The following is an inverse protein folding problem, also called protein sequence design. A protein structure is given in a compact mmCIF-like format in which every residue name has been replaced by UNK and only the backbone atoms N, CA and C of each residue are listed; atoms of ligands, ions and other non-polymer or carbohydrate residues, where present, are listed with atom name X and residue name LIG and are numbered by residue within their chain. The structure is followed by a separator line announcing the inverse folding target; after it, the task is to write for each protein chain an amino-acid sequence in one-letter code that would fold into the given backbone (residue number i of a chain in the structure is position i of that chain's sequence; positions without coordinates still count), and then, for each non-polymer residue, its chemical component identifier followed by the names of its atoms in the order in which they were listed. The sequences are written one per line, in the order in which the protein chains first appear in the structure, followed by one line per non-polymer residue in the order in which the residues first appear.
data_IF_613722399012
#
_entry.id   IF_613722399012
#
_cell.length_a   1.000
_cell.length_b   1.000
_cell.length_c   1.000
_cell.angle_alpha   90.00
_cell.angle_beta   90.00
_cell.angle_gamma   90.00
#
_symmetry.space_group_name_H-M   'P 1'
#
loop_
_entity.id
_entity.type
_entity.pdbx_description
1 polymer ?
#
# COMPACT_ATOMS: atom_id res chain seq x y z
N UNK A 1 44.06 -24.55 -30.59
CA UNK A 1 43.87 -23.92 -29.30
C UNK A 1 43.17 -22.69 -28.78
N UNK A 2 43.02 -22.02 -29.82
CA UNK A 2 42.35 -20.71 -29.62
C UNK A 2 40.87 -20.99 -29.63
N UNK A 3 40.44 -21.88 -30.36
CA UNK A 3 39.01 -22.04 -30.09
C UNK A 3 38.22 -22.22 -28.61
N UNK A 4 39.83 -22.97 -27.84
CA UNK A 4 39.10 -23.32 -26.49
C UNK A 4 39.27 -22.23 -25.49
N UNK A 5 40.24 -21.57 -25.70
CA UNK A 5 40.15 -20.23 -24.88
C UNK A 5 38.94 -18.95 -25.40
N UNK A 6 38.65 -19.16 -26.61
CA UNK A 6 37.28 -18.19 -26.81
C UNK A 6 35.91 -18.78 -26.10
N UNK A 7 35.77 -19.90 -26.46
CA UNK A 7 34.49 -20.54 -25.38
C UNK A 7 34.35 -20.71 -23.93
N UNK A 8 36.15 -20.45 -23.02
CA UNK A 8 36.33 -20.32 -21.91
C UNK A 8 35.98 -18.76 -21.91
N UNK A 9 36.30 -17.78 -23.07
CA UNK A 9 36.23 -16.70 -22.33
C UNK A 9 34.48 -16.40 -22.42
N UNK A 10 33.71 -17.05 -23.51
CA UNK A 10 32.35 -16.40 -23.32
C UNK A 10 31.21 -17.31 -22.00
N UNK A 11 32.04 -18.41 -21.68
CA UNK A 11 31.18 -19.01 -20.71
C UNK A 11 31.59 -18.35 -18.98
N UNK A 12 32.98 -18.01 -18.72
CA UNK A 12 33.31 -16.89 -18.10
C UNK A 12 32.81 -15.66 -18.44
N UNK A 13 32.39 -14.40 -19.21
CA UNK A 13 31.70 -13.73 -19.35
C UNK A 13 30.20 -13.40 -19.22
N UNK A 14 29.49 -14.75 -19.46
CA UNK A 14 28.58 -15.20 -19.22
C UNK A 14 27.94 -15.23 -17.51
N UNK A 15 28.52 -16.16 -17.23
CA UNK A 15 28.38 -16.10 -15.26
C UNK A 15 28.72 -14.97 -14.44
N UNK A 16 29.96 -14.03 -15.04
CA UNK A 16 30.22 -12.85 -14.28
C UNK A 16 28.64 -12.03 -14.91
N UNK A 17 28.34 -11.63 -15.89
CA UNK A 17 26.63 -11.57 -15.60
C UNK A 17 25.68 -11.67 -15.25
N UNK A 18 25.43 -13.14 -14.84
CA UNK A 18 24.78 -13.35 -14.17
C UNK A 18 24.61 -13.27 -12.95
N UNK A 19 26.20 -13.13 -12.25
CA UNK A 19 26.49 -12.89 -10.88
C UNK A 19 26.00 -11.56 -10.71
N UNK A 20 26.46 -10.59 -11.54
CA UNK A 20 26.14 -8.87 -10.96
C UNK A 20 24.35 -8.87 -11.64
N UNK A 21 23.54 -9.69 -12.40
CA UNK A 21 22.36 -9.45 -12.40
C UNK A 21 21.94 -10.13 -10.58
N UNK A 22 22.22 -11.02 -10.16
CA UNK A 22 22.02 -11.37 -9.20
C UNK A 22 22.28 -10.69 -7.82
N UNK A 23 22.94 -9.84 -8.01
CA UNK A 23 23.33 -9.16 -6.82
C UNK A 23 22.39 -7.57 -7.26
N UNK A 24 22.45 -7.19 -7.98
CA UNK A 24 21.87 -6.06 -8.81
C UNK A 24 20.14 -6.60 -8.16
N UNK A 25 19.97 -7.37 -8.54
CA UNK A 25 18.69 -8.13 -8.33
C UNK A 25 18.45 -7.92 -6.75
N UNK A 26 19.11 -8.89 -5.89
CA UNK A 26 18.88 -8.86 -4.02
C UNK A 26 18.77 -7.21 -3.91
N UNK A 27 19.88 -6.27 -4.10
CA UNK A 27 19.53 -4.88 -4.00
C UNK A 27 18.01 -4.47 -4.47
N UNK A 28 18.23 -4.11 -5.53
CA UNK A 28 16.17 -4.00 -5.76
C UNK A 28 15.60 -4.58 -4.72
N UNK A 29 15.47 -5.75 -4.53
CA UNK A 29 14.28 -6.75 -3.75
C UNK A 29 14.25 -6.25 -2.46
N UNK A 30 15.72 -6.01 -1.70
CA UNK A 30 15.68 -5.40 -0.55
C UNK A 30 15.09 -4.08 -0.49
N UNK A 31 15.70 -2.72 -1.58
CA UNK A 31 14.26 -1.74 -1.33
C UNK A 31 13.38 -2.15 -1.64
N UNK A 32 12.45 -2.41 -2.55
CA UNK A 32 11.41 -3.00 -2.69
C UNK A 32 10.42 -3.41 -1.23
N UNK A 33 11.45 -4.13 -0.36
CA UNK A 33 10.42 -4.49 0.81
C UNK A 33 10.25 -3.47 2.05
N UNK A 34 11.50 -2.71 1.61
CA UNK A 34 11.58 -1.37 2.48
C UNK A 34 10.88 -0.47 2.38
N UNK A 35 10.28 -0.19 0.85
CA UNK A 35 9.17 1.02 0.91
C UNK A 35 7.89 0.18 1.01
N UNK A 36 7.73 -1.31 0.90
CA UNK A 36 6.31 -1.65 1.50
C UNK A 36 6.24 -1.67 2.25
N UNK A 37 7.18 -1.88 3.61
CA UNK A 37 7.32 -1.81 4.93
C UNK A 37 7.10 0.01 4.89
N UNK A 38 7.49 0.76 4.31
CA UNK A 38 6.95 2.08 5.27
C UNK A 38 5.32 2.10 4.76
N UNK A 39 5.10 1.94 3.38
CA UNK A 39 3.72 2.36 2.70
C UNK A 39 3.11 1.52 3.74
N UNK A 40 3.13 0.58 4.51
CA UNK A 40 2.55 -0.50 5.10
C UNK A 40 2.07 0.59 7.14
N UNK A 41 3.39 1.43 7.42
CA UNK A 41 3.49 1.99 8.36
C UNK A 41 2.29 2.81 8.16
N UNK A 42 2.51 3.55 6.66
CA UNK A 42 1.79 5.21 6.29
C UNK A 42 0.31 4.39 7.30
N UNK A 43 -0.14 3.24 6.15
CA UNK A 43 -1.51 2.98 6.15
C UNK A 43 -1.71 2.88 7.51
N UNK A 44 -1.19 2.40 8.51
CA UNK A 44 -1.40 2.05 10.08
C UNK A 44 -1.42 3.06 10.59
N UNK A 45 -1.00 4.09 10.12
CA UNK A 45 -1.13 5.58 10.80
C UNK A 45 -2.53 5.52 10.75
N UNK A 46 -2.91 5.82 9.33
CA UNK A 46 -3.97 6.55 8.53
C UNK A 46 -5.04 5.56 9.40
N UNK A 47 -4.85 4.38 9.92
CA UNK A 47 -6.16 3.68 10.34
C UNK A 47 -6.29 3.74 11.59
N UNK A 48 -5.14 4.10 12.54
CA UNK A 48 -5.21 4.86 13.47
C UNK A 48 -6.01 6.01 13.67
N UNK A 49 -5.84 6.81 12.79
CA UNK A 49 -6.45 8.37 12.62
C UNK A 49 -8.02 8.21 12.60
N UNK A 50 -8.24 7.30 11.09
CA UNK A 50 -9.54 6.82 10.51
C UNK A 50 -9.37 5.64 9.66
N UNK A 51 -10.40 5.15 10.24
CA UNK A 51 -10.44 3.25 9.95
C UNK A 51 -10.77 3.12 8.88
N UNK A 52 -11.53 4.51 8.13
CA UNK A 52 -12.22 4.27 6.62
C UNK A 52 -11.36 4.69 5.90
N UNK A 53 -10.73 5.84 5.91
CA UNK A 53 -10.14 6.27 5.19
C UNK A 53 -8.44 5.30 5.06
N UNK A 54 -7.93 4.97 5.99
CA UNK A 54 -7.00 4.15 6.25
C UNK A 54 -7.30 2.62 5.68
N UNK A 55 -8.39 2.50 5.54
CA UNK A 55 -9.24 0.96 4.71
C UNK A 55 -9.39 1.47 3.36
N UNK A 56 -9.64 2.49 3.12
CA UNK A 56 -10.00 2.95 1.58
C UNK A 56 -8.53 3.17 0.98
N UNK A 57 -7.31 3.68 1.60
CA UNK A 57 -6.64 3.80 1.30
C UNK A 57 -5.67 1.92 1.09
N UNK A 58 -5.47 1.37 1.81
CA UNK A 58 -5.08 0.24 1.75
C UNK A 58 -5.65 -0.46 0.51
N UNK A 59 -6.85 -1.04 0.49
CA UNK A 59 -7.55 -1.16 -0.76
C UNK A 59 -7.78 -0.64 -1.91
N UNK A 60 -7.72 0.42 -1.73
CA UNK A 60 -7.75 0.78 -3.59
C UNK A 60 -9.69 1.17 -3.44
N UNK A 61 -10.13 1.14 -2.44
CA UNK A 61 -11.88 1.42 -3.07
C UNK A 61 -12.44 2.51 -1.93
N UNK A 62 -13.38 3.23 -2.24
CA UNK A 62 -14.15 4.52 -1.67
C UNK A 62 -15.34 3.99 -1.36
N UNK A 63 -15.65 2.97 -1.82
CA UNK A 63 -17.37 2.96 -1.39
C UNK A 63 -17.09 1.93 -0.17
N UNK A 64 -16.55 1.53 1.04
CA UNK A 64 -16.34 1.27 2.21
C UNK A 64 -16.26 2.28 3.53
N UNK A 65 -16.88 1.33 4.32
CA UNK A 65 -16.65 1.99 5.98
C UNK A 65 -15.95 1.19 6.84
N UNK A 66 -15.24 1.20 7.45
CA UNK A 66 -14.08 0.53 8.42
C UNK A 66 -14.27 0.89 9.95
N UNK A 67 -14.11 0.27 11.02
CA UNK A 67 -14.26 0.43 12.23
C UNK A 67 -13.61 -1.01 12.98
N UNK A 68 -12.25 -0.09 13.39
CA UNK A 68 -11.40 -1.14 14.64
C UNK A 68 -12.38 -1.93 15.87
N UNK A 69 -12.46 -3.40 15.83
CA UNK A 69 -13.07 -3.90 17.15
C UNK A 69 -12.10 -4.14 17.94
N UNK A 70 -11.65 -4.25 18.66
CA UNK A 70 -10.39 -4.11 19.58
C UNK A 70 -9.44 -4.68 18.46
N UNK A 71 -8.62 -5.50 18.14
CA UNK A 71 -7.43 -5.27 17.12
C UNK A 71 -8.18 -5.55 15.80
N UNK A 72 -8.82 -5.70 15.75
CA UNK A 72 -9.85 -6.38 14.51
C UNK A 72 -10.56 -5.48 13.34
N UNK A 73 -10.09 -4.95 12.24
CA UNK A 73 -10.56 -3.89 11.33
C UNK A 73 -11.71 -4.77 10.83
N UNK A 74 -13.10 -4.06 10.92
CA UNK A 74 -14.25 -4.49 10.31
C UNK A 74 -14.32 -3.81 9.20
N UNK A 75 -15.08 -4.37 7.53
CA UNK A 75 -15.19 -3.44 6.42
C UNK A 75 -16.59 -3.95 6.14
N UNK A 76 -16.98 -2.67 5.73
CA UNK A 76 -18.65 -2.86 5.02
C UNK A 76 -18.50 -1.76 3.92
N UNK A 77 -19.65 -2.53 2.74
CA UNK A 77 -19.74 -1.42 1.87
C UNK A 77 -20.63 -0.73 2.09
N UNK A 78 -20.20 0.57 1.38
CA UNK A 78 -21.33 1.88 1.28
C UNK A 78 -22.13 1.22 0.56
N UNK A 79 -23.72 1.54 0.79
CA UNK A 79 -25.15 1.74 0.19
C UNK A 79 -24.63 2.95 -0.86
N UNK A 80 -24.84 2.82 -1.79
CA UNK A 80 -25.21 3.72 -2.93
C UNK A 80 -26.64 4.46 -2.98
N UNK A 81 -26.96 5.71 -2.04
CA UNK A 81 -28.30 6.78 -2.15
C UNK A 81 -28.06 7.42 -3.08
N UNK A 82 -29.43 7.39 -3.86
CA UNK A 82 -29.78 8.41 -5.13
C UNK A 82 -30.08 9.65 -4.45
N UNK A 83 -28.89 10.55 -4.02
CA UNK A 83 -29.52 11.55 -3.42
C UNK A 83 -30.48 12.72 -4.26
N UNK A 84 -31.45 12.79 -4.25
CA UNK A 84 -32.29 14.30 -5.36
C UNK A 84 -31.93 15.44 -4.41
N UNK A 85 -32.09 15.62 -3.28
CA UNK A 85 -31.85 16.78 -2.68
C UNK A 85 -30.67 16.59 -1.06
N UNK A 86 -29.91 17.46 -0.62
CA UNK A 86 -29.01 17.47 0.40
C UNK A 86 -29.49 18.86 1.28
N UNK A 87 -30.07 18.98 2.05
CA UNK A 87 -30.32 20.00 3.36
C UNK A 87 -29.12 19.76 4.36
N UNK A 88 -28.36 20.35 4.22
CA UNK A 88 -27.24 20.74 5.19
C UNK A 88 -27.78 21.90 6.44
N UNK A 89 -28.37 21.89 7.64
CA UNK A 89 -28.84 22.73 8.72
C UNK A 89 -27.83 22.81 9.64
N UNK A 90 -26.86 23.94 9.30
CA UNK A 90 -25.33 24.04 9.92
C UNK A 90 -25.51 25.17 11.78
N UNK A 91 -26.78 25.18 12.14
CA UNK A 91 -27.24 25.62 13.18
C UNK A 91 -27.26 25.15 14.26
N UNK A 92 -26.45 25.32 14.96
CA UNK A 92 -26.28 24.01 16.28
C UNK A 92 -27.10 25.32 17.14
N UNK A 93 -28.58 25.12 17.22
CA UNK A 93 -28.89 25.77 18.93
C UNK A 93 -28.65 25.18 20.11
N UNK A 94 -27.88 26.12 20.41
CA UNK A 94 -27.44 25.72 21.96
C UNK A 94 -28.69 25.84 22.53
N UNK A 95 -28.99 24.76 23.27
CA UNK A 95 -30.02 24.69 24.55
C UNK A 95 -29.24 25.22 25.76
N UNK A 96 -29.08 26.90 25.73
CA UNK A 96 -28.56 27.26 27.13
C UNK A 96 -29.61 27.07 28.25
N UNK A 97 -29.77 25.70 28.86
CA UNK A 97 -30.55 25.81 29.91
C UNK A 97 -30.13 26.82 31.55
N UNK A 98 -31.11 27.78 31.35
CA UNK A 98 -30.74 28.97 32.09
C UNK A 98 -31.25 28.46 34.13
#
# INVERSE_FOLDING_TARGET
MEFLTQLMQENYLEYRIMLAEEEAFQVAWLELCHHAQGYLDMIWQLLQFDATLGAQAFLQKTDIIAEFTGDRLNIWPCKKGNVTLIHWNYKVVAHVDY
#
